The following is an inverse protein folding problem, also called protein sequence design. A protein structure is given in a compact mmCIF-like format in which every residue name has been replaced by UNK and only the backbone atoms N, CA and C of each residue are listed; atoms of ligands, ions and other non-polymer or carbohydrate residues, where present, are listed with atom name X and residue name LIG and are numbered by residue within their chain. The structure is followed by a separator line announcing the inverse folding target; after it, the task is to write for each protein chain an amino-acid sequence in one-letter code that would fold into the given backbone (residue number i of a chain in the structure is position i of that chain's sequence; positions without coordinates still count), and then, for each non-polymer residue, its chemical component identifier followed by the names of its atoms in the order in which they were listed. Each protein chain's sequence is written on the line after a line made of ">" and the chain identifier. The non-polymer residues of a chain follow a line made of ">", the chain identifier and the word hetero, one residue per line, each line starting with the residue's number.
data_IF_757778463821
#
_entry.id   IF_757778463821
#
_cell.length_a   1.000
_cell.length_b   1.000
_cell.length_c   1.000
_cell.angle_alpha   90.00
_cell.angle_beta   90.00
_cell.angle_gamma   90.00
#
_symmetry.space_group_name_H-M   'P 1'
#
loop_
_entity.id
_entity.type
_entity.pdbx_description
1 polymer ?
#
# COMPACT_ATOMS: atom_id res chain seq x y z
N UNK A 1 5.87 -11.12 8.61
CA UNK A 1 5.49 -11.09 7.44
C UNK A 1 6.52 -11.14 6.34
N UNK A 2 6.95 -12.07 5.02
CA UNK A 2 7.65 -11.66 3.90
C UNK A 2 7.55 -10.65 3.28
N UNK A 3 8.05 -9.69 2.96
CA UNK A 3 8.10 -9.02 1.70
C UNK A 3 8.67 -9.53 0.46
N UNK A 4 7.35 -9.49 -0.32
CA UNK A 4 7.34 -9.84 -2.11
C UNK A 4 6.74 -8.65 -3.16
N UNK A 5 7.40 -8.89 -4.34
CA UNK A 5 6.90 -7.65 -5.11
C UNK A 5 5.22 -8.14 -5.43
N UNK A 6 4.59 -6.82 -5.81
CA UNK A 6 2.88 -7.29 -6.95
C UNK A 6 3.25 -8.36 -7.70
N UNK A 7 4.29 -7.91 -8.61
CA UNK A 7 4.12 -8.92 -9.36
C UNK A 7 4.53 -10.48 -9.53
N UNK A 8 5.51 -10.92 -8.52
CA UNK A 8 5.46 -12.55 -8.04
C UNK A 8 4.39 -12.90 -7.06
N UNK A 9 3.42 -12.29 -6.86
CA UNK A 9 1.95 -12.23 -6.27
C UNK A 9 0.69 -12.29 -7.54
N UNK A 10 0.96 -11.86 -8.53
CA UNK A 10 0.30 -12.14 -9.88
C UNK A 10 -0.61 -10.85 -9.66
N UNK A 11 0.01 -9.69 -8.74
CA UNK A 11 -0.71 -8.46 -8.98
C UNK A 11 0.18 -7.49 -9.80
N UNK A 12 -0.29 -6.65 -11.08
CA UNK A 12 0.83 -5.91 -11.91
C UNK A 12 0.99 -4.31 -10.64
N UNK A 13 2.50 -3.73 -10.55
CA UNK A 13 2.21 -2.60 -9.99
C UNK A 13 1.27 -1.42 -10.39
N UNK A 14 1.11 -1.04 -11.35
CA UNK A 14 0.22 -0.26 -12.37
C UNK A 14 -1.30 -0.53 -11.25
N UNK A 15 -1.86 -1.26 -11.04
CA UNK A 15 -3.27 -1.72 -10.52
C UNK A 15 -2.83 -1.29 -8.66
N UNK A 16 -2.22 -1.13 -8.12
CA UNK A 16 -1.70 -0.58 -7.01
C UNK A 16 -2.00 1.24 -7.05
N UNK A 17 -0.59 1.29 -8.18
CA UNK A 17 -0.42 2.92 -8.17
C UNK A 17 -2.05 3.31 -8.51
N UNK A 18 -3.11 3.18 -9.23
CA UNK A 18 -4.44 3.35 -9.74
C UNK A 18 -5.27 3.55 -8.21
N UNK A 19 -4.94 2.25 -7.30
CA UNK A 19 -5.54 2.38 -6.29
C UNK A 19 -5.67 3.41 -5.65
N UNK A 20 -4.05 3.36 -5.25
CA UNK A 20 -3.68 5.04 -4.44
C UNK A 20 -4.18 5.91 -5.12
N UNK A 21 -4.09 6.36 -6.22
CA UNK A 21 -4.94 7.42 -7.31
C UNK A 21 -6.69 7.21 -6.84
N UNK A 22 -7.43 6.31 -6.85
CA UNK A 22 -8.45 6.29 -6.50
C UNK A 22 -8.58 7.04 -5.05
N UNK A 23 -7.88 6.24 -4.53
CA UNK A 23 -8.11 6.93 -2.48
C UNK A 23 -7.69 8.36 -2.61
N UNK A 24 -7.01 8.68 -3.52
CA UNK A 24 -6.44 10.15 -3.40
C UNK A 24 -7.66 11.23 -4.44
N UNK A 25 -8.29 10.61 -4.85
CA UNK A 25 -9.61 11.42 -5.75
C UNK A 25 -10.46 11.30 -4.91
N UNK A 26 -10.60 10.44 -4.20
CA UNK A 26 -11.86 10.55 -3.28
C UNK A 26 -11.72 11.28 -2.02
N UNK A 27 -10.60 11.60 -1.72
CA UNK A 27 -9.97 12.54 -0.35
C UNK A 27 -10.14 12.20 1.09
N UNK A 28 -10.08 10.44 0.85
CA UNK A 28 -10.29 9.84 2.06
C UNK A 28 -8.98 10.05 2.77
N UNK A 29 -9.50 10.22 4.56
CA UNK A 29 -8.34 10.58 5.37
C UNK A 29 -7.92 9.32 5.34
N UNK A 30 -6.83 9.01 4.74
CA UNK A 30 -6.14 7.57 4.68
C UNK A 30 -4.91 8.30 5.42
N UNK A 31 -4.50 7.30 6.63
CA UNK A 31 -3.40 7.53 7.44
C UNK A 31 -2.06 6.62 6.92
N UNK A 32 -2.70 5.23 6.73
CA UNK A 32 -1.72 4.20 6.47
C UNK A 32 -2.43 3.43 5.23
N UNK A 33 -1.50 2.42 4.33
CA UNK A 33 -2.22 1.43 3.76
C UNK A 33 -1.14 0.53 3.82
N UNK A 34 -1.53 -0.73 3.70
CA UNK A 34 -0.97 -1.93 4.23
C UNK A 34 -1.47 -2.87 3.01
N UNK A 35 -1.24 -3.46 2.12
CA UNK A 35 -1.61 -4.45 1.45
C UNK A 35 -0.48 -6.11 1.39
N UNK A 36 -1.69 -6.94 1.23
CA UNK A 36 -1.10 -8.40 1.59
C UNK A 36 -1.89 -8.92 0.94
N UNK A 37 -1.08 -10.39 -0.19
CA UNK A 37 -1.19 -11.33 -0.60
C UNK A 37 -0.54 -12.43 -0.30
N UNK A 38 -1.15 -13.50 -0.41
CA UNK A 38 -0.54 -15.14 -0.12
C UNK A 38 0.36 -14.95 0.97
N UNK A 39 0.22 -14.55 1.88
CA UNK A 39 0.95 -14.10 3.55
C UNK A 39 1.99 -13.46 2.96
N UNK A 40 2.71 -12.63 1.60
CA UNK A 40 3.29 -11.85 1.85
C UNK A 40 2.74 -10.20 1.64
N UNK A 41 3.62 -9.10 2.06
CA UNK A 41 3.18 -7.71 1.89
C UNK A 41 4.00 -7.42 0.78
N UNK A 42 3.02 -6.84 -0.23
CA UNK A 42 3.06 -6.12 -1.42
C UNK A 42 3.18 -4.60 -1.65
N UNK A 43 2.69 -3.96 -0.36
CA UNK A 43 2.64 -2.48 -0.74
C UNK A 43 2.25 -2.05 0.59
N UNK A 44 3.46 -0.81 0.91
CA UNK A 44 3.78 -0.10 1.94
C UNK A 44 2.82 1.96 1.80
N UNK A 45 2.55 1.75 2.23
CA UNK A 45 1.82 3.57 2.23
C UNK A 45 2.00 4.44 2.98
N UNK A 46 2.50 5.34 3.35
CA UNK A 46 2.20 6.58 4.37
C UNK A 46 2.20 7.62 4.53
N UNK A 47 1.09 8.06 4.82
CA UNK A 47 0.83 9.61 4.25
C UNK A 47 1.12 10.45 5.04
N UNK A 48 2.17 11.63 4.65
CA UNK A 48 3.07 12.28 5.69
C UNK A 48 1.94 13.12 6.70
N UNK A 49 2.47 13.57 8.12
CA UNK A 49 3.54 13.07 8.45
C UNK A 49 4.04 12.14 9.62
N UNK A 50 3.25 10.70 8.67
CA UNK A 50 3.05 9.56 9.39
C UNK A 50 4.55 8.66 8.80
N UNK A 51 5.04 8.15 8.97
CA UNK A 51 6.49 6.97 8.38
C UNK A 51 5.94 5.45 8.76
N UNK A 52 6.82 4.57 8.20
CA UNK A 52 6.72 3.51 8.76
C UNK A 52 7.03 2.83 10.22
N UNK A 53 7.52 3.54 10.81
CA UNK A 53 8.76 3.60 12.10
C UNK A 53 7.72 4.39 12.95
N UNK A 54 6.44 5.06 12.99
CA UNK A 54 5.68 6.11 13.75
C UNK A 54 4.30 5.03 13.59
N UNK A 55 4.23 4.23 14.96
CA UNK A 55 3.25 3.35 15.41
C UNK A 55 2.43 4.50 16.10
N UNK A 56 0.75 4.48 15.61
CA UNK A 56 -0.14 5.56 16.02
C UNK A 56 0.04 5.21 17.74
#
# INVERSE_FOLDING_TARGET
>A
MKISTPEAQGIPSKALERFVDKLKEQKLPVHSILMARHGHMIMEAYYQPYDKEKLH
#
